data_IF_832977711644
#
_entry.id   IF_832977711644
#
_cell.length_a   1.000
_cell.length_b   1.000
_cell.length_c   1.000
_cell.angle_alpha   90.00
_cell.angle_beta   90.00
_cell.angle_gamma   90.00
#
_symmetry.space_group_name_H-M   'P 1'
#
loop_
_entity.id
_entity.type
_entity.pdbx_description
1 polymer ?
#
# COMPACT_ATOMS: atom_id res chain seq x y z
N UNK A 1 28.82 11.67 -4.81
CA UNK A 1 29.09 10.28 -5.65
C UNK A 1 29.82 8.97 -4.94
N UNK A 2 28.94 8.19 -4.61
CA UNK A 2 29.57 7.21 -3.61
C UNK A 2 29.86 6.31 -4.98
N UNK A 3 31.06 5.02 -4.46
CA UNK A 3 31.94 4.74 -5.54
C UNK A 3 31.29 3.40 -5.33
N UNK A 4 31.52 3.31 -6.61
CA UNK A 4 31.08 2.38 -7.69
C UNK A 4 32.01 0.85 -7.37
N UNK A 5 31.81 -0.07 -6.62
CA UNK A 5 32.18 -1.24 -6.30
C UNK A 5 31.30 -2.37 -5.92
N UNK A 6 30.30 -3.00 -7.07
CA UNK A 6 29.68 -4.05 -6.33
C UNK A 6 30.39 -5.43 -7.08
N UNK A 7 30.97 -6.40 -6.71
CA UNK A 7 31.61 -7.50 -7.82
C UNK A 7 30.42 -7.87 -8.40
N UNK A 8 30.95 -8.59 -9.80
CA UNK A 8 30.13 -9.60 -10.80
C UNK A 8 29.84 -10.63 -10.17
N UNK A 9 28.16 -10.74 -10.05
CA UNK A 9 27.50 -11.62 -9.49
C UNK A 9 27.90 -12.94 -10.28
N UNK A 10 28.06 -14.08 -9.61
CA UNK A 10 27.86 -15.35 -10.22
C UNK A 10 26.42 -16.07 -10.10
N UNK A 11 25.97 -16.60 -11.11
CA UNK A 11 24.94 -17.16 -11.41
C UNK A 11 24.20 -18.16 -10.35
N UNK A 12 25.04 -19.17 -9.37
CA UNK A 12 24.54 -19.60 -8.57
C UNK A 12 25.55 -19.72 -7.41
N UNK A 13 25.65 -18.97 -6.68
CA UNK A 13 25.34 -19.13 -4.70
C UNK A 13 24.62 -18.85 -3.97
N UNK A 14 23.75 -19.30 -3.36
CA UNK A 14 22.51 -18.71 -2.09
C UNK A 14 23.43 -18.29 -1.03
N UNK A 15 24.24 -17.44 -0.38
CA UNK A 15 24.94 -17.68 0.73
C UNK A 15 24.77 -15.52 1.22
N UNK A 16 23.33 -16.03 1.93
CA UNK A 16 22.74 -15.02 3.37
C UNK A 16 24.18 -13.94 3.11
N UNK A 17 23.45 -12.84 2.98
CA UNK A 17 23.97 -11.65 4.05
C UNK A 17 22.64 -11.17 4.50
N UNK A 18 22.70 -10.86 5.97
CA UNK A 18 20.96 -10.67 6.42
C UNK A 18 20.61 -9.18 6.07
N UNK A 19 21.21 -8.12 5.78
CA UNK A 19 21.06 -6.86 5.29
C UNK A 19 20.57 -5.78 3.65
N UNK A 20 20.41 -7.00 2.91
CA UNK A 20 20.11 -6.49 1.98
C UNK A 20 18.87 -6.55 1.10
N UNK A 21 17.54 -5.98 1.53
CA UNK A 21 16.61 -6.83 0.69
C UNK A 21 17.17 -6.43 -0.62
N UNK A 22 17.22 -7.27 -1.63
CA UNK A 22 16.90 -7.25 -3.14
C UNK A 22 15.67 -8.10 -3.37
N UNK A 23 14.66 -6.80 -3.96
CA UNK A 23 13.29 -6.67 -4.40
C UNK A 23 13.30 -8.00 -5.36
N UNK A 24 12.63 -9.08 -4.63
CA UNK A 24 12.57 -10.12 -5.19
C UNK A 24 12.66 -10.51 -6.79
N UNK A 25 13.46 -11.05 -7.27
CA UNK A 25 13.34 -10.80 -9.12
C UNK A 25 11.88 -10.98 -9.55
N UNK A 26 11.59 -10.11 -10.48
CA UNK A 26 10.51 -10.21 -10.93
C UNK A 26 8.85 -10.01 -9.73
N UNK A 27 8.98 -9.18 -8.90
CA UNK A 27 8.18 -8.24 -8.49
C UNK A 27 7.97 -6.94 -9.22
N UNK A 28 7.29 -5.70 -8.48
CA UNK A 28 7.07 -4.75 -8.73
C UNK A 28 6.44 -4.17 -7.23
N UNK A 29 6.37 -3.61 -6.96
CA UNK A 29 5.92 -2.49 -5.34
C UNK A 29 4.65 -1.46 -6.06
N UNK A 30 3.36 -2.41 -4.87
CA UNK A 30 2.30 -1.45 -4.79
C UNK A 30 2.77 -0.40 -3.79
N UNK A 31 2.23 0.57 -3.39
CA UNK A 31 2.56 1.65 -2.69
C UNK A 31 0.69 1.98 -2.14
N UNK A 32 0.12 2.10 -1.37
CA UNK A 32 -1.11 2.50 -0.98
C UNK A 32 -1.18 3.18 -0.23
N UNK A 33 -1.68 4.61 -0.26
CA UNK A 33 -2.01 5.32 0.62
C UNK A 33 -3.68 5.42 0.56
N UNK A 34 -3.95 6.18 2.21
CA UNK A 34 -5.37 6.25 2.03
C UNK A 34 -5.35 8.36 2.50
N UNK A 35 -6.53 8.60 1.89
CA UNK A 35 -7.46 10.27 2.98
C UNK A 35 -8.49 9.67 3.76
N UNK A 36 -8.58 10.14 4.62
CA UNK A 36 -9.53 9.79 5.70
C UNK A 36 -9.83 8.47 6.23
N UNK A 37 -10.82 7.97 7.06
CA UNK A 37 -10.86 6.74 7.48
C UNK A 37 -11.44 5.29 6.86
N UNK A 38 -10.90 4.73 7.10
CA UNK A 38 -11.17 3.32 6.12
C UNK A 38 -9.53 2.37 6.28
N UNK A 39 -9.95 1.21 5.62
CA UNK A 39 -9.17 0.26 5.43
C UNK A 39 -8.70 -0.38 3.94
N UNK A 40 -7.84 -0.60 3.50
CA UNK A 40 -7.44 -0.72 2.16
C UNK A 40 -7.07 -2.69 2.71
N UNK A 41 -7.38 -3.49 1.88
CA UNK A 41 -6.73 -5.17 1.35
C UNK A 41 -6.74 -5.51 0.22
N UNK A 42 -5.66 -5.69 0.24
CA UNK A 42 -4.32 -5.77 0.43
C UNK A 42 -3.80 -4.70 0.83
N UNK A 43 -2.79 -4.27 1.51
CA UNK A 43 -2.22 -2.93 1.60
C UNK A 43 -0.84 -2.70 0.72
N UNK A 44 -0.04 -2.05 1.07
CA UNK A 44 0.93 -1.72 0.30
C UNK A 44 2.16 -2.94 0.18
N UNK A 45 3.01 -3.27 -0.70
CA UNK A 45 3.67 -4.69 -0.39
C UNK A 45 4.05 -4.62 -2.64
N UNK A 46 5.40 -5.88 -2.04
CA UNK A 46 5.67 -6.32 -3.50
C UNK A 46 4.71 -7.36 -4.11
N UNK A 47 4.18 -7.44 -5.38
CA UNK A 47 3.72 -8.07 -5.85
C UNK A 47 4.23 -8.74 -7.31
N UNK A 48 3.68 -10.50 -7.38
CA UNK A 48 4.73 -11.21 -8.52
C UNK A 48 4.02 -10.26 -10.35
N UNK A 49 5.17 -10.09 -11.34
CA UNK A 49 5.06 -8.76 -12.16
C UNK A 49 3.92 -9.75 -12.92
N UNK A 50 3.17 -8.95 -13.92
CA UNK A 50 2.04 -9.17 -14.64
C UNK A 50 0.88 -10.11 -13.92
N UNK A 51 0.69 -10.10 -12.32
CA UNK A 51 -0.31 -10.33 -12.09
C UNK A 51 -1.56 -9.23 -11.49
N UNK A 52 -2.63 -9.01 -11.64
CA UNK A 52 -3.63 -7.96 -10.73
C UNK A 52 -4.48 -8.50 -9.50
N UNK A 53 -3.68 -7.32 -8.77
CA UNK A 53 -3.63 -7.27 -7.37
C UNK A 53 -5.16 -6.69 -7.30
N UNK A 54 -5.70 -7.14 -6.07
CA UNK A 54 -7.28 -6.75 -6.20
C UNK A 54 -7.42 -6.35 -4.77
N UNK A 55 -7.71 -4.60 -4.65
CA UNK A 55 -7.46 -3.82 -4.02
C UNK A 55 -9.34 -3.77 -3.31
N UNK A 56 -9.76 -4.04 -2.12
CA UNK A 56 -10.82 -3.87 -1.64
C UNK A 56 -10.84 -2.41 -0.38
N UNK A 57 -11.10 -1.37 -0.60
CA UNK A 57 -11.65 -0.38 0.18
C UNK A 57 -12.99 -0.44 1.31
N UNK A 58 -12.51 -0.72 2.46
CA UNK A 58 -13.37 -0.51 3.71
C UNK A 58 -13.47 0.28 4.28
N UNK A 59 -14.34 1.03 4.25
CA UNK A 59 -14.90 2.84 4.96
C UNK A 59 -14.81 2.48 6.59
N UNK A 60 -14.56 2.67 7.39
CA UNK A 60 -14.84 2.91 8.91
C UNK A 60 -15.82 3.27 9.23
N UNK A 61 -16.64 2.98 10.55
CA UNK A 61 -18.06 3.72 10.73
C UNK A 61 -18.45 4.77 10.38
N UNK A 62 -19.43 5.05 10.00
CA UNK A 62 -19.80 6.78 9.54
C UNK A 62 -19.13 7.59 8.45
N UNK A 63 -18.15 6.45 7.68
CA UNK A 63 -17.26 6.87 6.74
C UNK A 63 -18.03 6.31 4.94
N UNK A 64 -17.29 6.98 4.18
CA UNK A 64 -17.84 6.57 2.88
C UNK A 64 -16.84 6.46 1.98
N UNK A 65 -16.52 5.23 0.72
CA UNK A 65 -15.51 5.56 0.28
C UNK A 65 -15.81 6.40 -1.02
N UNK A 66 -15.01 7.13 -1.53
CA UNK A 66 -15.33 8.20 -2.49
C UNK A 66 -14.72 7.65 -3.78
N UNK A 67 -13.52 7.49 -4.19
CA UNK A 67 -12.62 7.16 -5.04
C UNK A 67 -11.43 6.85 -4.49
N UNK A 68 -10.95 5.94 -5.73
CA UNK A 68 -9.49 5.59 -6.50
C UNK A 68 -8.90 6.94 -7.27
N UNK A 69 -7.32 7.24 -6.87
CA UNK A 69 -6.70 8.11 -7.40
C UNK A 69 -5.36 7.46 -7.33
N UNK A 70 -4.20 7.87 -8.84
CA UNK A 70 -2.79 7.51 -8.56
C UNK A 70 -3.05 6.94 -9.69
N UNK A 71 -1.91 5.55 -9.80
CA UNK A 71 -1.98 5.19 -11.08
C UNK A 71 -3.15 4.00 -11.20
N UNK A 72 -4.49 4.17 -10.27
CA UNK A 72 -5.24 3.44 -10.74
C UNK A 72 -6.43 4.31 -10.16
N UNK A 73 -7.52 4.30 -10.92
CA UNK A 73 -8.43 5.14 -10.76
C UNK A 73 -9.79 4.65 -10.67
N UNK A 74 -10.85 4.76 -9.98
CA UNK A 74 -12.35 3.88 -9.82
C UNK A 74 -13.14 4.87 -8.98
N UNK A 75 -14.84 4.44 -9.45
CA UNK A 75 -15.49 4.95 -7.93
C UNK A 75 -16.09 3.45 -7.39
N UNK A 76 -15.75 2.47 -7.73
CA UNK A 76 -16.07 0.93 -7.19
C UNK A 76 -14.72 0.65 -6.11
N UNK A 77 -15.37 0.41 -4.83
CA UNK A 77 -14.68 0.03 -3.59
C UNK A 77 -13.51 -1.26 -4.09
N UNK A 78 -13.79 -1.77 -4.93
CA UNK A 78 -12.78 -2.61 -4.99
C UNK A 78 -12.55 -2.50 -6.78
N UNK A 79 -11.29 -2.53 -6.85
CA UNK A 79 -10.28 -2.29 -7.88
C UNK A 79 -9.44 -3.49 -8.60
N UNK A 80 -9.38 -4.00 -9.77
CA UNK A 80 -7.90 -4.52 -9.87
C UNK A 80 -7.44 -3.79 -10.87
N UNK A 81 -5.91 -4.21 -10.67
CA UNK A 81 -4.52 -3.86 -10.64
C UNK A 81 -3.54 -3.96 -11.67
N UNK A 82 -3.44 -4.49 -12.44
CA UNK A 82 -1.99 -4.90 -13.29
C UNK A 82 -0.62 -4.72 -13.10
N UNK A 83 0.22 -5.33 -12.14
CA UNK A 83 1.38 -4.82 -11.83
C UNK A 83 2.72 -5.08 -12.94
N UNK A 84 2.78 -4.24 -13.08
CA UNK A 84 3.59 -4.83 -14.72
C UNK A 84 4.98 -3.49 -14.47
N UNK A 85 4.32 -2.56 -13.49
CA UNK A 85 5.49 -1.37 -13.02
C UNK A 85 5.53 -1.32 -11.38
N UNK A 86 6.25 -0.73 -10.91
CA UNK A 86 5.78 -0.25 -9.10
C UNK A 86 4.64 0.89 -9.37
N UNK A 87 3.43 0.70 -8.60
CA UNK A 87 2.21 2.15 -8.50
C UNK A 87 2.60 2.38 -7.33
N UNK A 88 1.79 3.52 -7.10
CA UNK A 88 1.25 4.28 -5.79
C UNK A 88 -0.56 4.42 -6.14
N UNK A 89 -0.86 4.16 -5.33
CA UNK A 89 -2.94 4.07 -5.50
C UNK A 89 -3.26 4.78 -3.74
N UNK A 90 -3.81 5.63 -3.98
CA UNK A 90 -4.90 6.46 -2.93
C UNK A 90 -6.21 5.77 -2.61
N UNK A 91 -6.62 5.37 -1.72
CA UNK A 91 -8.16 5.74 -1.22
C UNK A 91 -8.90 7.23 -0.57
N UNK A 92 -9.42 7.19 -1.27
CA UNK A 92 -9.91 8.35 -0.95
C UNK A 92 -11.17 8.42 0.00
N UNK A 93 -11.54 8.33 1.47
CA UNK A 93 -12.76 8.35 2.20
C UNK A 93 -12.95 9.56 2.64
N UNK A 94 -14.77 9.95 2.67
CA UNK A 94 -15.25 11.10 3.40
C UNK A 94 -16.24 10.95 4.09
N UNK A 95 -16.40 11.55 5.64
CA UNK A 95 -16.98 11.59 6.52
C UNK A 95 -15.99 10.80 7.91
N UNK A 96 -16.96 10.19 8.49
CA UNK A 96 -16.55 9.55 9.58
C UNK A 96 -16.51 10.21 10.68
N UNK A 97 -16.42 10.01 12.10
CA UNK A 97 -15.59 11.16 13.38
C UNK A 97 -14.63 10.84 12.91
N UNK A 98 -14.41 12.60 13.04
CA UNK A 98 -13.29 13.21 13.48
C UNK A 98 -12.18 12.66 13.63
N UNK A 99 -11.48 11.96 13.44
CA UNK A 99 -10.00 11.09 13.81
C UNK A 99 -9.73 11.73 15.72
N UNK A 100 -10.19 11.06 16.52
CA UNK A 100 -9.77 10.66 17.81
C UNK A 100 -10.68 12.28 18.42
N UNK A 101 -11.97 11.80 18.97
CA UNK A 101 -12.36 12.54 20.42
C UNK A 101 -12.79 11.69 21.27
N UNK A 102 -11.72 11.43 21.82
CA UNK A 102 -12.09 10.27 23.60
C UNK A 102 -13.20 11.13 23.86
N UNK A 103 -14.26 10.34 24.31
CA UNK A 103 -15.30 10.88 25.26
C UNK A 103 -14.62 11.62 26.49
N UNK A 104 -14.63 12.58 26.96
CA UNK A 104 -14.39 13.36 27.57
C UNK A 104 -15.22 13.30 28.78
N UNK A 105 -15.06 11.53 29.72
CA UNK A 105 -15.92 11.30 30.93
C UNK A 105 -15.73 12.33 32.04
N UNK A 106 -16.55 13.55 31.75
CA UNK A 106 -16.40 14.64 33.03
C UNK A 106 -16.66 13.66 34.19
N UNK A 107 -15.90 12.68 35.02
CA UNK A 107 -16.07 12.62 36.17
C UNK A 107 -16.33 13.73 37.59
N UNK A 108 -17.61 14.08 37.51
CA UNK A 108 -18.33 15.44 38.03
C UNK A 108 -17.71 14.72 39.86
N UNK A 109 -16.87 14.77 40.66
CA UNK A 109 -16.67 14.76 41.76
C UNK A 109 -17.67 14.81 43.13
#
# INVERSE_FOLDING_TARGET
>A
MPPDMGPPFPRFLVIYWPWYEEKPPGTYRLTVFRVGTGTVTPGSGDYEAGTTVTLTAVPDTGAVFDHWSGDATGTSPTIGILMDRDKEVTANFVGGPPSEREEIIIEWD
#
